data_IF_494026643319
#
_entry.id   IF_494026643319
#
_cell.length_a   1.000
_cell.length_b   1.000
_cell.length_c   1.000
_cell.angle_alpha   90.00
_cell.angle_beta   90.00
_cell.angle_gamma   90.00
#
_symmetry.space_group_name_H-M   'P 1'
#
loop_
_entity.id
_entity.type
_entity.pdbx_description
1 polymer ?
#
# COMPACT_ATOMS: atom_id res chain seq x y z
N UNK A 1 -12.22 -15.22 4.55
CA UNK A 1 -10.77 -14.48 4.66
C UNK A 1 -10.89 -12.86 4.03
N UNK A 2 -10.23 -12.28 4.62
CA UNK A 2 -10.27 -10.31 4.60
C UNK A 2 -10.34 -10.14 2.94
N UNK A 3 -9.24 -11.42 2.01
CA UNK A 3 -9.54 -11.39 0.45
C UNK A 3 -10.55 -11.36 -0.17
N UNK A 4 -11.11 -12.35 0.22
CA UNK A 4 -12.62 -12.59 -0.10
C UNK A 4 -13.63 -11.59 0.23
N UNK A 5 -13.25 -10.46 1.21
CA UNK A 5 -14.29 -9.71 1.33
C UNK A 5 -14.97 -8.54 0.31
N UNK A 6 -13.66 -8.40 -0.83
CA UNK A 6 -13.65 -7.68 -1.68
C UNK A 6 -13.74 -8.08 -3.26
N UNK A 7 -14.39 -8.83 -3.68
CA UNK A 7 -14.37 -9.42 -4.62
C UNK A 7 -13.95 -8.58 -5.63
N UNK A 8 -13.25 -9.02 -6.73
CA UNK A 8 -12.90 -8.75 -7.89
C UNK A 8 -13.55 -9.11 -9.05
N UNK A 9 -14.30 -8.23 -10.05
CA UNK A 9 -14.91 -9.39 -11.03
C UNK A 9 -13.80 -8.70 -12.82
N UNK A 10 -13.94 -7.51 -12.60
CA UNK A 10 -13.28 -7.13 -14.38
C UNK A 10 -12.24 -5.73 -13.54
N UNK A 11 -10.99 -5.36 -14.47
CA UNK A 11 -10.80 -3.97 -14.95
C UNK A 11 -12.14 -3.02 -14.83
N UNK A 12 -13.32 -3.12 -15.57
CA UNK A 12 -13.63 -2.27 -16.25
C UNK A 12 -15.15 -1.87 -14.87
N UNK A 13 -15.31 -3.13 -13.68
CA UNK A 13 -15.78 -2.86 -12.62
C UNK A 13 -14.66 -1.77 -11.69
N UNK A 14 -13.71 -2.26 -11.54
CA UNK A 14 -12.89 -1.26 -10.90
C UNK A 14 -12.85 0.30 -11.19
N UNK A 15 -12.79 0.39 -12.65
CA UNK A 15 -13.14 2.10 -13.31
C UNK A 15 -14.40 2.45 -12.53
N UNK A 16 -15.33 1.99 -12.51
CA UNK A 16 -16.49 2.52 -11.53
C UNK A 16 -16.58 2.64 -10.08
N UNK A 17 -15.98 2.10 -9.38
CA UNK A 17 -15.46 2.16 -8.08
C UNK A 17 -14.82 2.81 -7.77
N UNK A 18 -13.32 2.63 -8.10
CA UNK A 18 -12.64 3.95 -8.28
C UNK A 18 -11.82 5.02 -8.64
N UNK A 19 -11.57 6.40 -7.99
CA UNK A 19 -11.23 7.37 -9.04
C UNK A 19 -10.46 7.32 -10.03
N UNK A 20 -10.64 7.73 -11.15
CA UNK A 20 -9.24 7.79 -12.32
C UNK A 20 -8.28 7.72 -12.07
N UNK A 21 -7.72 8.94 -11.20
CA UNK A 21 -6.64 8.62 -10.67
C UNK A 21 -5.88 7.16 -9.96
N UNK A 22 -6.58 7.02 -9.29
CA UNK A 22 -6.19 6.01 -8.40
C UNK A 22 -6.33 4.90 -8.93
N UNK A 23 -7.15 4.16 -9.99
CA UNK A 23 -6.69 3.34 -11.12
C UNK A 23 -5.84 3.32 -12.20
N UNK A 24 -5.64 4.75 -12.77
CA UNK A 24 -3.99 4.55 -13.51
C UNK A 24 -3.05 4.62 -12.67
N UNK A 25 -3.23 5.24 -11.45
CA UNK A 25 -1.86 4.97 -10.55
C UNK A 25 -1.48 3.23 -10.16
N UNK A 26 -2.58 2.45 -9.87
CA UNK A 26 -2.39 1.30 -9.91
C UNK A 26 -2.50 -0.16 -11.14
N UNK A 27 -3.33 0.10 -12.00
CA UNK A 27 -3.28 -0.93 -13.11
C UNK A 27 -2.03 -0.41 -14.33
N UNK A 28 -1.89 1.12 -14.15
CA UNK A 28 -0.82 1.74 -15.11
C UNK A 28 0.40 2.04 -14.67
N UNK A 29 0.63 1.51 -13.77
CA UNK A 29 1.70 2.45 -13.20
C UNK A 29 2.60 3.58 -13.04
N UNK A 30 1.23 4.59 -13.02
CA UNK A 30 1.10 5.95 -11.83
C UNK A 30 1.35 6.48 -10.78
N UNK A 31 2.25 7.64 -10.78
CA UNK A 31 2.48 8.03 -9.44
C UNK A 31 1.79 8.96 -9.12
N UNK A 32 1.58 8.91 -8.02
CA UNK A 32 0.23 10.06 -7.51
C UNK A 32 1.87 11.48 -6.91
N UNK A 33 0.97 12.60 -7.04
CA UNK A 33 1.97 14.27 -6.74
C UNK A 33 2.14 13.85 -5.11
N UNK A 34 3.51 13.97 -4.71
CA UNK A 34 3.79 14.18 -3.64
C UNK A 34 3.07 14.86 -2.68
N UNK A 35 2.59 15.04 -1.51
CA UNK A 35 1.46 15.55 -0.40
C UNK A 35 0.42 15.57 -1.02
N UNK A 36 0.06 14.62 -1.89
CA UNK A 36 -1.57 14.63 -2.13
C UNK A 36 -2.71 14.25 -1.08
N UNK A 37 -1.73 12.75 -0.87
CA UNK A 37 -2.86 11.53 -0.43
C UNK A 37 -3.08 12.21 1.07
N UNK A 38 -4.53 11.81 1.93
CA UNK A 38 -4.60 12.24 3.05
C UNK A 38 -4.05 11.34 3.91
N UNK A 39 -3.61 10.03 3.26
CA UNK A 39 -2.95 8.68 4.47
C UNK A 39 -1.19 8.86 4.88
N UNK A 40 -0.71 10.41 3.56
CA UNK A 40 0.57 10.51 4.05
C UNK A 40 0.94 10.71 5.85
N UNK A 41 -0.04 11.80 6.26
CA UNK A 41 -0.20 12.00 7.62
C UNK A 41 -0.93 11.44 8.91
N UNK A 42 -1.62 10.43 8.42
CA UNK A 42 -2.06 9.60 9.30
C UNK A 42 -1.43 8.56 10.12
N UNK A 43 -1.75 8.93 11.49
CA UNK A 43 -1.59 8.39 12.22
C UNK A 43 -2.12 7.44 13.12
N UNK A 44 -3.14 7.28 12.98
CA UNK A 44 -4.29 6.47 13.45
C UNK A 44 -4.14 4.81 13.67
N UNK A 45 -4.26 4.23 14.98
CA UNK A 45 -3.89 2.39 14.58
C UNK A 45 -4.91 1.90 13.63
N UNK A 46 -4.12 0.66 13.17
CA UNK A 46 -5.10 -0.03 11.77
C UNK A 46 -3.87 -0.39 10.72
N UNK A 47 -4.48 -0.67 9.84
CA UNK A 47 -3.42 -1.42 8.46
C UNK A 47 -4.12 -0.68 7.54
N UNK A 48 -3.27 -1.10 6.18
CA UNK A 48 -3.09 -0.28 4.99
C UNK A 48 -3.50 -1.55 4.07
N UNK A 49 -4.58 -1.90 3.49
CA UNK A 49 -5.13 -2.58 2.17
C UNK A 49 -4.54 -1.79 1.17
N UNK A 50 -4.98 -3.14 -0.21
CA UNK A 50 -4.56 -3.06 -1.76
C UNK A 50 -6.08 -2.25 -1.49
N UNK A 51 -6.36 -1.13 -1.86
CA UNK A 51 -7.86 -0.33 -2.69
C UNK A 51 -8.65 -1.01 -3.36
N UNK A 52 -8.22 -1.67 -4.10
CA UNK A 52 -8.82 -2.75 -5.07
C UNK A 52 -9.00 -3.87 -4.95
N UNK A 53 -8.36 -4.94 -4.04
CA UNK A 53 -8.37 -6.43 -3.29
C UNK A 53 -8.58 -6.65 -2.47
N UNK A 54 -8.25 -5.65 -1.56
CA UNK A 54 -8.69 -5.22 -0.26
C UNK A 54 -8.11 -6.40 1.03
N UNK A 55 -6.58 -6.70 0.25
CA UNK A 55 -5.49 -8.00 0.66
C UNK A 55 -4.90 -6.86 1.66
N UNK A 56 -4.27 -7.22 3.25
CA UNK A 56 -3.76 -6.61 3.50
C UNK A 56 -2.26 -6.58 3.37
N UNK A 57 -1.64 -5.35 3.59
CA UNK A 57 -0.43 -4.73 3.04
C UNK A 57 1.08 -4.06 4.15
N UNK A 58 0.04 -3.32 5.28
CA UNK A 58 0.96 -2.79 5.87
C UNK A 58 0.43 -2.61 6.98
N UNK A 59 1.23 -2.49 8.09
CA UNK A 59 0.53 -2.12 9.63
C UNK A 59 0.98 -0.99 9.87
N UNK A 60 0.11 0.13 10.91
CA UNK A 60 0.22 1.41 11.29
C UNK A 60 1.43 1.28 12.31
N UNK A 61 2.02 0.18 12.79
CA UNK A 61 3.54 0.13 13.94
C UNK A 61 4.73 0.55 13.02
N UNK A 62 4.46 0.23 11.74
CA UNK A 62 5.52 0.44 10.37
C UNK A 62 5.32 1.69 9.78
N UNK A 63 4.82 2.82 9.87
CA UNK A 63 4.71 3.56 9.11
C UNK A 63 5.55 4.55 9.68
N UNK A 64 6.16 5.66 8.93
CA UNK A 64 7.23 6.55 9.51
C UNK A 64 6.76 7.74 8.66
N UNK A 65 7.47 9.14 8.94
CA UNK A 65 7.97 10.50 8.35
C UNK A 65 8.60 10.45 7.47
N UNK A 66 8.97 10.37 6.42
CA UNK A 66 9.84 10.08 5.12
C UNK A 66 10.09 11.65 4.77
N UNK A 67 9.82 12.43 5.03
CA UNK A 67 9.71 13.88 4.64
C UNK A 67 9.54 14.03 2.93
N UNK A 68 8.98 12.94 2.67
CA UNK A 68 8.76 12.47 0.98
C UNK A 68 7.31 13.11 0.24
N UNK A 69 6.21 13.16 1.19
CA UNK A 69 5.25 13.59 0.96
C UNK A 69 4.01 12.52 0.31
N UNK A 70 4.78 11.10 0.44
CA UNK A 70 4.29 9.70 0.60
C UNK A 70 3.98 9.17 1.55
N UNK A 71 2.94 8.07 1.88
CA UNK A 71 2.80 7.13 3.05
C UNK A 71 4.44 6.27 2.66
N UNK A 72 4.72 5.99 4.21
CA UNK A 72 5.69 5.52 4.22
C UNK A 72 6.15 4.66 5.23
N UNK A 73 6.76 3.15 4.95
CA UNK A 73 6.65 2.28 6.08
C UNK A 73 8.12 1.56 6.03
N UNK A 74 8.23 1.21 7.33
CA UNK A 74 9.71 0.51 7.25
C UNK A 74 9.66 -0.94 6.51
N UNK A 75 8.59 -1.87 6.74
CA UNK A 75 8.30 -2.74 5.84
C UNK A 75 6.62 -3.68 5.55
N UNK A 76 6.67 -4.35 5.02
CA UNK A 76 5.24 -5.12 5.06
C UNK A 76 4.67 -5.78 6.10
N UNK A 77 3.12 -5.70 6.10
CA UNK A 77 2.38 -6.25 7.28
C UNK A 77 3.19 -7.76 7.56
N UNK A 78 3.23 -8.71 6.21
CA UNK A 78 4.20 -10.00 6.50
C UNK A 78 4.84 -9.97 5.44
N UNK A 79 6.03 -10.61 5.53
CA UNK A 79 6.88 -10.87 4.81
C UNK A 79 6.72 -11.26 2.98
N UNK A 80 5.65 -11.56 2.92
CA UNK A 80 4.79 -12.50 2.03
C UNK A 80 3.46 -11.59 1.29
N UNK A 81 3.58 -10.36 1.81
CA UNK A 81 2.43 -9.28 1.10
C UNK A 81 2.63 -8.65 0.15
N UNK A 82 4.04 -8.58 -0.51
CA UNK A 82 4.28 -7.48 -1.49
C UNK A 82 5.50 -8.86 -2.61
N UNK A 83 4.90 -8.63 -3.47
CA UNK A 83 6.31 -8.91 -4.34
C UNK A 83 7.29 -7.13 -4.92
N UNK A 84 8.17 -7.94 -5.59
CA UNK A 84 9.27 -6.62 -5.42
C UNK A 84 10.05 -7.03 -7.29
N UNK A 85 9.44 -6.30 -8.16
CA UNK A 85 9.82 -5.67 -9.38
C UNK A 85 10.78 -4.85 -9.89
N UNK A 86 11.74 -5.17 -10.54
CA UNK A 86 12.27 -4.46 -11.59
C UNK A 86 12.26 -3.29 -12.16
N UNK A 87 12.24 -1.93 -12.03
CA UNK A 87 11.36 -0.51 -12.52
C UNK A 87 12.28 0.35 -13.09
N UNK A 88 12.37 -0.07 -14.47
CA UNK A 88 13.68 0.77 -15.62
C UNK A 88 13.02 1.90 -15.95
N UNK A 89 13.11 2.92 -15.47
CA UNK A 89 12.62 3.89 -16.28
C UNK A 89 13.59 5.39 -16.55
N UNK A 90 13.88 5.55 -17.72
CA UNK A 90 14.73 6.77 -18.10
C UNK A 90 16.19 6.53 -17.86
N UNK A 91 17.22 7.02 -17.00
CA UNK A 91 17.96 6.75 -16.66
C UNK A 91 18.36 6.10 -14.85
N UNK A 92 17.07 5.85 -14.10
CA UNK A 92 17.37 5.30 -13.11
C UNK A 92 16.62 3.70 -13.41
N UNK A 93 16.83 3.40 -12.37
CA UNK A 93 16.34 1.58 -11.85
C UNK A 93 16.14 1.46 -10.31
N UNK A 94 14.64 1.31 -10.15
CA UNK A 94 14.11 1.29 -8.86
C UNK A 94 13.72 0.33 -8.72
N UNK A 95 13.17 -0.62 -7.63
CA UNK A 95 12.01 -1.35 -7.07
C UNK A 95 10.86 -1.22 -6.83
N UNK A 96 10.04 -1.34 -7.96
CA UNK A 96 8.53 -1.68 -8.30
C UNK A 96 8.01 -2.46 -6.98
N UNK A 97 6.92 -2.16 -5.96
CA UNK A 97 6.59 -3.33 -4.76
C UNK A 97 4.79 -3.88 -5.80
N UNK A 98 4.74 -4.47 -5.45
CA UNK A 98 2.74 -4.57 -6.23
C UNK A 98 2.29 -5.87 -4.80
N UNK A 99 1.14 -5.48 -4.92
CA UNK A 99 0.38 -6.31 -4.19
C UNK A 99 0.54 -7.97 -4.42
N UNK A 100 0.84 -8.74 -3.76
CA UNK A 100 1.81 -10.33 -3.71
C UNK A 100 0.34 -10.95 -4.66
N UNK A 101 -0.96 -10.77 -3.96
CA UNK A 101 -2.24 -11.32 -4.77
C UNK A 101 -2.38 -10.85 -6.05
N UNK A 102 -3.02 -9.63 -5.87
CA UNK A 102 -3.49 -8.77 -6.58
C UNK A 102 -2.78 -8.37 -7.98
N UNK A 103 -1.61 -8.43 -7.71
CA UNK A 103 -0.44 -8.12 -8.55
C UNK A 103 -0.65 -6.35 -9.01
N UNK A 104 -1.22 -5.80 -8.15
CA UNK A 104 -1.37 -4.16 -8.63
C UNK A 104 -0.13 -3.44 -7.82
N UNK A 105 0.06 -1.94 -9.03
CA UNK A 105 1.36 -1.27 -8.61
C UNK A 105 0.76 -0.27 -6.98
N UNK A 106 1.54 -0.79 -6.43
CA UNK A 106 1.57 -0.30 -5.47
C UNK A 106 2.46 1.22 -4.77
N UNK A 107 3.66 0.90 -5.41
CA UNK A 107 4.79 1.97 -5.28
C UNK A 107 6.15 1.42 -5.36
N UNK A 108 7.08 1.61 -4.26
CA UNK A 108 8.50 1.73 -4.51
C UNK A 108 8.89 0.90 -3.24
N UNK A 109 10.10 0.43 -3.01
CA UNK A 109 11.18 0.31 -2.04
C UNK A 109 12.63 1.06 -2.29
N UNK A 110 12.91 1.66 -1.34
CA UNK A 110 14.31 2.20 -1.33
C UNK A 110 15.28 1.85 -0.20
N UNK A 111 16.85 2.00 0.00
CA UNK A 111 17.95 1.06 0.83
C UNK A 111 18.18 2.76 1.99
N UNK A 112 17.45 3.52 1.51
CA UNK A 112 17.58 5.12 2.51
C UNK A 112 16.32 4.79 3.71
N UNK A 113 16.19 3.80 4.08
CA UNK A 113 15.26 4.05 4.96
C UNK A 113 15.88 4.23 6.69
N UNK A 114 15.47 4.12 7.73
CA UNK A 114 15.96 4.16 9.16
C UNK A 114 16.39 2.81 9.47
N UNK A 115 17.97 3.20 9.62
CA UNK A 115 18.63 1.92 9.75
C UNK A 115 18.33 1.45 10.96
N UNK A 116 18.02 1.79 12.10
CA UNK A 116 17.82 1.23 13.20
C UNK A 116 16.30 0.73 13.22
N UNK A 117 15.86 0.70 12.28
CA UNK A 117 14.11 -0.21 11.57
C UNK A 117 14.33 -0.92 10.24
N UNK A 118 15.29 -1.38 10.08
CA UNK A 118 15.80 -2.39 8.91
C UNK A 118 16.66 -1.45 7.71
N UNK A 119 16.94 -0.74 7.56
CA UNK A 119 17.43 0.51 6.74
C UNK A 119 16.17 0.14 5.53
N UNK A 120 14.97 0.11 5.03
CA UNK A 120 14.19 0.16 3.86
C UNK A 120 13.28 1.31 4.63
N UNK A 121 12.73 2.09 3.11
CA UNK A 121 12.05 2.91 3.11
C UNK A 121 10.99 2.39 1.83
N UNK A 122 9.72 1.83 2.38
CA UNK A 122 8.42 1.80 1.03
C UNK A 122 7.48 2.95 1.33
N UNK A 123 7.73 3.15 0.04
CA UNK A 123 7.33 4.38 -0.23
C UNK A 123 5.75 4.30 -1.05
N UNK A 124 4.66 4.32 -1.06
CA UNK A 124 3.54 4.00 -1.29
C UNK A 124 2.42 4.89 -2.13
N UNK A 125 1.80 4.74 -2.97
CA UNK A 125 0.81 5.97 -3.59
C UNK A 125 -0.34 5.49 -2.69
N UNK A 126 -0.71 6.32 -2.21
CA UNK A 126 -1.97 6.33 -1.27
C UNK A 126 -3.11 6.36 -1.62
N UNK A 127 -3.42 6.34 -3.18
CA UNK A 127 -4.41 6.37 -3.62
C UNK A 127 -4.59 4.90 -3.90
N UNK A 128 -3.69 4.27 -3.66
CA UNK A 128 -3.34 2.38 -4.11
C UNK A 128 -3.79 2.13 -2.49
N UNK A 129 -3.95 2.68 -1.51
CA UNK A 129 -4.05 2.46 -0.14
C UNK A 129 -5.25 2.42 0.13
N UNK A 130 -5.89 1.64 0.74
CA UNK A 130 -6.76 2.10 1.57
C UNK A 130 -7.14 1.89 3.29
N UNK A 131 -7.51 2.40 4.38
CA UNK A 131 -7.06 2.64 5.92
C UNK A 131 -8.20 2.12 6.39
N UNK A 132 -7.79 0.71 7.11
CA UNK A 132 -8.97 0.00 7.93
C UNK A 132 -8.39 0.45 9.62
N UNK A 133 -9.35 1.40 10.45
CA UNK A 133 -9.06 1.89 11.41
C UNK A 133 -9.17 0.62 12.15
N UNK A 134 -7.86 0.46 13.13
CA UNK A 134 -8.13 -0.62 14.45
C UNK A 134 -9.62 -1.01 14.85
N UNK A 135 -10.51 0.02 15.42
CA UNK A 135 -12.29 -0.06 15.87
C UNK A 135 -12.76 -1.04 14.60
N UNK A 136 -12.33 -1.03 13.76
CA UNK A 136 -13.32 -1.18 12.40
C UNK A 136 -12.59 -2.82 11.75
N UNK A 137 -11.28 -3.58 12.29
CA UNK A 137 -10.95 -4.60 11.55
C UNK A 137 -11.53 -5.63 11.83
N UNK A 138 -12.45 -5.87 13.11
CA UNK A 138 -13.12 -6.99 13.31
C UNK A 138 -14.13 -7.39 12.34
N UNK A 139 -15.00 -5.64 12.61
CA UNK A 139 -16.45 -5.79 11.68
C UNK A 139 -15.98 -6.04 10.06
N UNK A 140 -14.73 -5.53 9.45
CA UNK A 140 -14.54 -5.73 7.99
C UNK A 140 -13.93 -7.14 7.99
N UNK A 141 -13.41 -8.16 8.47
CA UNK A 141 -13.05 -9.40 8.48
C UNK A 141 -11.38 -8.89 8.25
N UNK A 142 -10.97 -8.32 9.32
CA UNK A 142 -9.67 -8.21 9.35
C UNK A 142 -9.26 -8.36 11.11
N UNK A 143 -9.70 -9.23 11.41
CA UNK A 143 -9.34 -9.84 13.26
C UNK A 143 -8.14 -10.18 12.92
N UNK A 144 -7.77 -11.14 12.30
CA UNK A 144 -6.41 -11.75 12.16
C UNK A 144 -5.26 -11.16 12.19
N UNK A 145 -5.25 -9.71 12.03
CA UNK A 145 -4.46 -9.06 11.51
C UNK A 145 -4.19 -7.83 12.69
N UNK A 146 -5.10 -7.95 13.92
CA UNK A 146 -4.80 -6.87 14.84
C UNK A 146 -3.84 -7.54 15.61
N UNK A 147 -3.29 -8.20 15.73
CA UNK A 147 -1.96 -8.94 16.41
C UNK A 147 -0.71 -8.19 15.74
N UNK A 148 -0.90 -7.76 14.38
CA UNK A 148 0.53 -6.95 13.36
C UNK A 148 0.61 -5.33 14.34
N UNK A 149 -0.84 -4.76 14.78
CA UNK A 149 -0.44 -3.27 14.95
C UNK A 149 -0.05 -2.90 16.74
#
# INVERSE_FOLDING_TARGET
>A
SPHEALPISSKEDFKKKVEVDAFRETQEDGTERAGTSPLEKNCEDGIYVDILSGEPLYSSKDKFDSGTGWPSFVKPITPDALTEHEDRKLFSVRTETRSAIADNHIGHVFTDGPSDRGGLRYCMNGVALKFVPKAEMEATGYADFIQYI
#
